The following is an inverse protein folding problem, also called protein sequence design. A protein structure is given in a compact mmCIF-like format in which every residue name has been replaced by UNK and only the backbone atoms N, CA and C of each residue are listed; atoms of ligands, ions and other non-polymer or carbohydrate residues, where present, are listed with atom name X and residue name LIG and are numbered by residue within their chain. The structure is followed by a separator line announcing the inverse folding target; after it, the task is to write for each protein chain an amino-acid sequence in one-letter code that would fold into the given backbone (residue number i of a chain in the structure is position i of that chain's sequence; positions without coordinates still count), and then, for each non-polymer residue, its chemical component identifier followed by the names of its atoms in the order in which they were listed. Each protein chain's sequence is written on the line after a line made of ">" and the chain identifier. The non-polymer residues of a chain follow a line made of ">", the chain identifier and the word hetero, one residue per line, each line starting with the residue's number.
data_IF_691849626862
#
_entry.id   IF_691849626862
#
_cell.length_a   1.000
_cell.length_b   1.000
_cell.length_c   1.000
_cell.angle_alpha   90.00
_cell.angle_beta   90.00
_cell.angle_gamma   90.00
#
_symmetry.space_group_name_H-M   'P 1'
#
loop_
_entity.id
_entity.type
_entity.pdbx_description
1 polymer ?
#
# COMPACT_ATOMS: atom_id res chain seq x y z
N UNK A 1 21.87 35.92 -14.81
CA UNK A 1 20.58 34.82 -15.62
C UNK A 1 21.19 33.54 -14.81
N UNK A 2 22.17 32.63 -15.20
CA UNK A 2 22.56 31.66 -14.63
C UNK A 2 22.25 31.48 -12.87
N UNK A 3 22.73 32.38 -11.87
CA UNK A 3 22.05 32.05 -10.39
C UNK A 3 20.68 32.00 -10.33
N UNK A 4 19.54 32.37 -11.12
CA UNK A 4 18.76 32.66 -10.66
C UNK A 4 17.74 31.16 -11.85
N UNK A 5 18.05 30.50 -12.69
CA UNK A 5 17.65 29.12 -13.42
C UNK A 5 18.45 28.56 -12.07
N UNK A 6 19.52 28.73 -11.49
CA UNK A 6 19.89 27.89 -10.57
C UNK A 6 19.18 27.57 -9.13
N UNK A 7 18.09 29.05 -8.87
CA UNK A 7 17.70 29.17 -7.81
C UNK A 7 16.37 28.75 -8.01
N UNK A 8 15.67 28.75 -9.06
CA UNK A 8 14.14 27.99 -10.01
C UNK A 8 14.29 26.82 -10.18
N UNK A 9 15.91 26.18 -10.60
CA UNK A 9 15.96 24.39 -10.60
C UNK A 9 16.33 24.33 -8.78
N UNK A 10 17.01 24.76 -7.90
CA UNK A 10 17.06 24.45 -7.00
C UNK A 10 15.36 24.05 -6.07
N UNK A 11 15.14 25.17 -5.90
CA UNK A 11 13.63 25.24 -5.35
C UNK A 11 12.95 24.80 -6.03
N UNK A 12 12.77 24.16 -7.46
CA UNK A 12 11.80 23.66 -8.28
C UNK A 12 11.98 21.95 -8.04
N UNK A 13 13.36 21.93 -7.85
CA UNK A 13 13.94 20.48 -7.96
C UNK A 13 14.16 20.11 -6.42
N UNK A 14 14.13 20.61 -5.25
CA UNK A 14 14.21 20.64 -3.96
C UNK A 14 13.31 19.76 -3.53
N UNK A 15 13.11 18.34 -3.26
CA UNK A 15 12.30 18.10 -2.64
C UNK A 15 12.15 17.79 -1.62
N UNK A 16 11.28 19.03 -0.98
CA UNK A 16 10.92 18.72 0.65
C UNK A 16 10.96 17.60 1.22
N UNK A 17 11.53 17.02 1.63
CA UNK A 17 11.05 15.47 1.82
C UNK A 17 10.38 15.78 2.95
N UNK A 18 8.89 16.07 3.13
CA UNK A 18 8.26 16.03 4.39
C UNK A 18 7.92 14.65 4.79
N UNK A 19 9.29 14.33 5.94
CA UNK A 19 8.95 12.95 6.61
C UNK A 19 8.18 12.64 7.56
N UNK A 20 6.66 12.11 6.81
CA UNK A 20 5.90 11.52 7.43
C UNK A 20 6.11 10.20 8.54
N UNK A 21 6.23 10.56 9.54
CA UNK A 21 6.09 9.57 10.35
C UNK A 21 5.75 8.24 10.23
N UNK A 22 5.97 7.32 10.60
CA UNK A 22 4.90 5.57 10.28
C UNK A 22 3.92 5.66 11.66
N UNK A 23 2.68 5.41 11.27
CA UNK A 23 1.69 5.74 12.45
C UNK A 23 1.64 4.20 12.66
N UNK A 24 2.10 3.55 12.55
CA UNK A 24 2.09 1.61 12.76
C UNK A 24 2.41 1.44 14.54
N UNK A 25 1.44 0.87 15.05
CA UNK A 25 1.76 0.66 17.13
C UNK A 25 0.96 -0.56 17.12
N UNK A 26 1.81 -0.95 18.50
CA UNK A 26 0.97 -2.23 18.51
C UNK A 26 -0.10 -2.08 19.51
N UNK A 27 -0.99 -2.74 19.38
CA UNK A 27 -2.50 -2.48 20.25
C UNK A 27 -1.91 -3.26 21.45
N UNK A 28 -2.70 -2.36 22.90
CA UNK A 28 -2.10 -2.51 23.90
C UNK A 28 -3.13 -3.46 24.73
N UNK A 29 -4.74 -3.95 24.28
CA UNK A 29 -5.85 -4.71 24.73
C UNK A 29 -5.52 -6.11 24.29
N UNK A 30 -5.00 -6.17 23.44
CA UNK A 30 -4.82 -8.06 22.48
C UNK A 30 -3.28 -7.63 21.52
N UNK A 31 -2.78 -8.80 20.77
CA UNK A 31 -1.68 -9.20 19.79
C UNK A 31 -2.93 -8.51 18.60
N UNK A 32 -1.92 -7.57 18.18
CA UNK A 32 -2.08 -6.86 16.89
C UNK A 32 -1.35 -5.51 16.26
N UNK A 33 -1.80 -5.11 15.59
CA UNK A 33 -1.47 -3.49 14.40
C UNK A 33 -2.30 -2.87 14.61
N UNK A 34 -2.09 -1.51 15.08
CA UNK A 34 -3.00 -0.42 14.52
C UNK A 34 -2.43 0.29 12.94
N UNK A 35 -3.15 0.65 12.72
CA UNK A 35 -2.58 1.45 11.18
C UNK A 35 -3.54 2.61 11.50
N UNK A 36 -2.78 3.68 11.13
CA UNK A 36 -3.37 5.21 11.10
C UNK A 36 -3.08 6.07 9.92
N UNK A 37 -3.97 6.67 9.05
CA UNK A 37 -3.27 7.38 7.58
C UNK A 37 -1.79 6.59 6.73
N UNK A 38 -1.02 6.92 7.34
CA UNK A 38 0.50 7.05 6.92
C UNK A 38 1.11 5.56 7.32
N UNK A 39 0.55 4.91 7.73
CA UNK A 39 1.05 3.77 8.67
C UNK A 39 1.26 2.68 7.43
N UNK A 40 2.56 1.90 7.41
CA UNK A 40 3.51 1.26 6.59
C UNK A 40 3.58 -0.08 6.98
N UNK A 41 3.56 -1.30 7.12
CA UNK A 41 4.93 -2.41 7.72
C UNK A 41 4.95 -3.53 6.94
N UNK A 42 5.84 -4.16 6.80
CA UNK A 42 6.18 -5.09 5.67
C UNK A 42 7.69 -6.35 5.92
N UNK A 43 7.59 -7.09 4.68
CA UNK A 43 8.37 -8.06 4.83
C UNK A 43 9.00 -7.76 3.36
N UNK A 44 10.14 -7.50 3.37
CA UNK A 44 11.16 -7.68 1.78
C UNK A 44 11.35 -8.69 1.09
N UNK A 45 11.68 -9.74 1.89
CA UNK A 45 12.13 -10.80 0.90
C UNK A 45 10.80 -11.50 1.59
N UNK A 46 9.95 -12.49 1.16
CA UNK A 46 9.38 -13.83 1.64
C UNK A 46 9.85 -14.63 1.12
N UNK A 47 9.79 -16.37 1.43
CA UNK A 47 10.00 -17.31 0.79
C UNK A 47 9.06 -17.29 -0.69
N UNK A 48 10.01 -18.12 -1.58
CA UNK A 48 8.91 -18.21 -2.66
C UNK A 48 7.70 -18.51 -2.55
N UNK A 49 6.48 -17.73 -3.18
CA UNK A 49 5.17 -18.12 -2.38
C UNK A 49 5.05 -18.64 -3.91
N UNK A 50 5.59 -19.62 -4.49
CA UNK A 50 5.48 -20.53 -6.04
C UNK A 50 4.62 -21.41 -6.00
N UNK A 51 3.34 -21.38 -6.70
CA UNK A 51 2.56 -21.81 -6.95
C UNK A 51 1.48 -21.86 -7.35
N UNK A 52 0.84 -22.87 -8.45
CA UNK A 52 -0.95 -22.53 -9.12
C UNK A 52 -1.69 -22.23 -7.95
N UNK A 53 -1.51 -22.52 -6.65
CA UNK A 53 -2.33 -22.65 -5.46
C UNK A 53 -2.10 -22.08 -4.05
N UNK A 54 -3.21 -21.07 -3.84
CA UNK A 54 -2.34 -20.80 -2.64
C UNK A 54 -3.92 -20.48 -1.56
N UNK A 55 -3.22 -20.70 -0.52
CA UNK A 55 -4.37 -19.81 0.88
C UNK A 55 -3.97 -18.46 1.58
N UNK A 56 -4.91 -17.50 1.72
CA UNK A 56 -4.66 -16.41 2.61
C UNK A 56 -5.35 -16.22 4.02
N UNK A 57 -4.87 -16.35 5.10
CA UNK A 57 -6.04 -16.01 5.93
C UNK A 57 -5.66 -14.18 6.72
N UNK A 58 -5.99 -14.06 7.23
CA UNK A 58 -6.15 -12.48 7.73
C UNK A 58 -6.86 -12.10 8.62
N UNK A 59 -6.90 -11.51 10.03
CA UNK A 59 -7.94 -11.32 10.98
C UNK A 59 -7.37 -9.26 10.98
N UNK A 60 -8.64 -9.17 10.76
CA UNK A 60 -8.38 -7.02 10.63
C UNK A 60 -9.88 -6.73 10.88
N UNK A 61 -9.66 -5.59 11.71
CA UNK A 61 -10.78 -4.56 11.63
C UNK A 61 -11.04 -3.50 11.17
N UNK A 62 -11.65 -3.21 9.93
CA UNK A 62 -11.49 -1.59 9.16
C UNK A 62 -11.99 -0.66 10.29
N UNK A 63 -10.74 0.59 10.31
CA UNK A 63 -11.79 1.80 11.26
C UNK A 63 -12.53 2.08 10.60
N UNK A 64 -13.14 3.33 10.17
CA UNK A 64 -14.49 3.96 9.22
C UNK A 64 -14.02 4.30 8.19
N UNK A 65 -15.14 3.87 7.48
CA UNK A 65 -14.21 3.80 5.48
C UNK A 65 -13.51 5.36 4.99
N UNK A 66 -12.22 4.71 4.65
CA UNK A 66 -12.15 5.77 4.19
C UNK A 66 -12.84 7.10 3.40
N UNK A 67 -13.26 8.24 3.21
CA UNK A 67 -14.35 8.79 2.98
C UNK A 67 -14.54 8.93 1.34
N UNK A 68 -13.16 8.58 0.85
CA UNK A 68 -12.95 8.86 -0.86
C UNK A 68 -11.49 7.92 -1.17
N UNK A 69 -11.73 7.04 -2.11
CA UNK A 69 -10.48 6.22 -2.93
C UNK A 69 -10.31 5.17 -2.63
N UNK A 70 -9.43 4.19 -2.79
CA UNK A 70 -9.08 2.79 -2.58
C UNK A 70 -7.83 3.11 -1.79
N UNK A 71 -8.02 2.09 -0.58
CA UNK A 71 -7.34 1.91 0.42
C UNK A 71 -5.99 0.68 0.34
N UNK A 72 -5.25 0.71 0.74
CA UNK A 72 -4.39 -0.94 1.09
C UNK A 72 -4.24 -1.74 2.28
N UNK A 73 -4.77 -2.91 2.19
CA UNK A 73 -4.33 -3.67 3.34
C UNK A 73 -3.86 -4.04 3.91
N UNK A 74 -3.61 -5.43 2.26
CA UNK A 74 -2.11 -6.20 2.20
C UNK A 74 -2.11 -5.78 0.69
N UNK A 75 -0.75 -6.10 0.12
CA UNK A 75 0.13 -6.23 -0.74
C UNK A 75 1.07 -7.41 -1.44
N UNK A 76 0.80 -7.83 -1.80
CA UNK A 76 2.12 -8.65 -2.17
C UNK A 76 2.80 -8.27 -3.87
N UNK A 77 4.20 -7.93 -3.79
CA UNK A 77 4.74 -7.54 -5.12
C UNK A 77 5.95 -7.71 -4.65
N UNK A 78 6.33 -8.28 -6.29
CA UNK A 78 7.66 -8.51 -6.99
C UNK A 78 8.43 -7.53 -7.84
N UNK A 79 7.95 -6.20 -7.67
CA UNK A 79 8.05 -5.49 -8.96
C UNK A 79 7.16 -4.79 -9.92
N UNK A 80 6.71 -5.75 -10.09
CA UNK A 80 5.71 -5.02 -10.91
C UNK A 80 4.52 -5.20 -10.76
N UNK A 81 3.75 -3.98 -11.11
CA UNK A 81 2.66 -3.65 -10.69
C UNK A 81 1.48 -4.10 -11.23
N UNK A 82 1.61 -5.15 -12.34
CA UNK A 82 0.57 -5.85 -13.28
C UNK A 82 0.45 -7.33 -12.40
N UNK A 83 0.76 -7.61 -12.24
CA UNK A 83 1.14 -8.98 -11.30
C UNK A 83 0.54 -9.41 -10.12
N UNK A 84 0.74 -8.03 -9.01
CA UNK A 84 0.60 -7.83 -7.75
C UNK A 84 -0.45 -8.32 -7.27
N UNK A 85 -0.34 -9.17 -6.14
CA UNK A 85 -1.88 -9.79 -5.65
C UNK A 85 -2.01 -8.46 -4.24
N UNK A 86 -3.51 -7.84 -4.53
CA UNK A 86 -3.83 -6.56 -3.13
C UNK A 86 -4.88 -7.70 -2.70
N UNK A 87 -5.02 -7.06 -1.45
CA UNK A 87 -6.60 -6.52 -0.71
C UNK A 87 -6.77 -5.36 0.30
N UNK A 88 -7.68 -5.07 -0.75
CA UNK A 88 -7.63 -3.52 -0.62
C UNK A 88 -9.42 -3.14 -0.39
N UNK A 89 -9.74 -1.92 0.07
CA UNK A 89 -10.81 -1.56 0.76
C UNK A 89 -11.59 -0.61 0.01
N UNK A 90 -12.65 -0.06 -0.71
CA UNK A 90 -13.14 0.86 -0.94
C UNK A 90 -14.52 0.75 -0.22
N UNK A 91 -14.80 1.92 0.12
CA UNK A 91 -15.57 2.11 1.12
C UNK A 91 -16.21 0.91 2.40
N UNK A 92 -17.07 0.18 2.47
CA UNK A 92 -17.25 -0.82 3.06
C UNK A 92 -16.95 -2.09 1.58
N UNK A 93 -16.43 -1.78 0.77
CA UNK A 93 -15.88 -3.05 0.15
C UNK A 93 -14.71 -3.42 0.02
N UNK A 94 -14.26 -4.92 0.46
CA UNK A 94 -13.28 -5.64 0.32
C UNK A 94 -12.89 -5.97 -1.43
N UNK A 95 -11.72 -5.70 -1.66
CA UNK A 95 -11.26 -6.23 -3.22
C UNK A 95 -10.45 -6.84 -3.46
N UNK A 96 -10.39 -8.21 -3.45
CA UNK A 96 -8.94 -9.03 -4.12
C UNK A 96 -9.08 -9.28 -5.44
N UNK A 97 -8.18 -8.76 -5.58
CA UNK A 97 -7.56 -8.82 -7.69
C UNK A 97 -5.92 -8.88 -7.59
N UNK A 98 -5.34 -9.60 -8.72
CA UNK A 98 -3.90 -9.17 -9.18
C UNK A 98 -4.56 -7.66 -10.08
N UNK A 99 -2.83 -7.22 -10.44
CA UNK A 99 -2.65 -6.27 -10.45
C UNK A 99 -3.23 -4.37 -9.84
N UNK A 100 -2.96 -3.77 -10.64
CA UNK A 100 -3.23 -2.24 -10.14
C UNK A 100 -4.28 -1.51 -10.45
N UNK A 101 -5.52 -2.42 -10.62
CA UNK A 101 -7.00 -1.65 -11.43
C UNK A 101 -7.38 -0.73 -10.57
N UNK A 102 -6.78 0.05 -9.43
CA UNK A 102 -7.74 0.55 -8.41
C UNK A 102 -8.76 1.46 -8.35
N UNK A 103 -8.66 2.32 -9.56
CA UNK A 103 -9.16 3.20 -10.14
C UNK A 103 -10.91 2.30 -10.60
N UNK A 104 -10.42 1.44 -11.46
CA UNK A 104 -11.41 0.15 -12.13
C UNK A 104 -11.59 0.53 -13.51
N UNK A 105 -10.48 1.28 -13.95
CA UNK A 105 -10.81 1.52 -15.22
C UNK A 105 -10.49 0.66 -16.39
N UNK A 106 -10.08 -0.32 -16.10
CA UNK A 106 -9.44 -1.65 -16.96
C UNK A 106 -10.74 -2.86 -16.81
N UNK A 107 -11.31 -2.67 -15.68
CA UNK A 107 -12.25 -3.82 -15.13
C UNK A 107 -11.20 -5.29 -15.13
N UNK A 108 -10.31 -4.95 -14.30
CA UNK A 108 -9.52 -6.68 -14.45
C UNK A 108 -10.70 -7.25 -13.18
N UNK A 109 -10.48 -8.79 -13.78
CA UNK A 109 -11.59 -9.30 -12.61
C UNK A 109 -11.01 -9.32 -11.27
N UNK A 110 -11.76 -9.91 -10.18
CA UNK A 110 -12.32 -9.18 -9.03
C UNK A 110 -13.31 -9.76 -8.52
N UNK A 111 -12.57 -10.47 -7.07
CA UNK A 111 -13.92 -10.65 -5.90
C UNK A 111 -13.78 -9.82 -4.71
N UNK A 112 -14.80 -9.59 -4.49
CA UNK A 112 -15.37 -8.35 -3.94
C UNK A 112 -16.52 -8.96 -2.68
N UNK A 113 -16.44 -8.46 -1.39
CA UNK A 113 -17.90 -8.45 -0.45
C UNK A 113 -18.06 -7.28 0.35
N UNK A 114 -19.03 -7.34 0.42
CA UNK A 114 -19.48 -5.62 1.71
C UNK A 114 -19.29 -6.17 3.05
N UNK A 115 -18.58 -5.55 4.00
CA UNK A 115 -18.46 -5.38 5.09
C UNK A 115 -19.74 -4.92 5.86
N UNK A 116 -20.54 -3.99 5.22
CA UNK A 116 -21.63 -3.58 5.95
C UNK A 116 -22.85 -4.56 6.36
N UNK A 117 -22.72 -5.77 5.56
CA UNK A 117 -23.28 -7.34 5.82
C UNK A 117 -23.08 -7.94 6.71
N UNK A 118 -21.71 -7.56 7.36
CA UNK A 118 -21.32 -8.28 8.33
C UNK A 118 -21.51 -7.73 9.76
N UNK A 119 -22.07 -8.52 10.99
CA UNK A 119 -22.78 -8.43 12.29
C UNK A 119 -21.30 -8.18 13.26
N UNK A 120 -20.57 -8.12 12.79
CA UNK A 120 -18.94 -8.02 13.73
C UNK A 120 -18.23 -7.07 12.55
N UNK A 121 -17.48 -6.71 13.70
CA UNK A 121 -16.40 -5.59 13.34
C UNK A 121 -14.85 -6.21 12.54
N UNK A 122 -14.78 -7.14 13.61
CA UNK A 122 -13.68 -7.83 13.11
C UNK A 122 -14.13 -8.87 12.06
N UNK A 123 -13.17 -9.30 11.19
CA UNK A 123 -13.26 -9.71 10.06
C UNK A 123 -12.07 -10.69 10.06
N UNK A 124 -12.25 -12.00 9.87
CA UNK A 124 -11.49 -13.59 9.62
C UNK A 124 -11.57 -13.43 8.40
N UNK A 125 -10.65 -13.31 7.17
CA UNK A 125 -10.75 -13.59 5.92
C UNK A 125 -10.29 -14.79 5.41
N UNK A 126 -10.59 -15.65 5.03
CA UNK A 126 -10.05 -16.82 4.11
C UNK A 126 -10.19 -16.42 2.39
N UNK A 127 -9.08 -16.68 2.00
CA UNK A 127 -8.79 -16.31 0.00
C UNK A 127 -8.33 -17.98 0.33
N UNK A 128 -8.67 -18.59 -0.96
CA UNK A 128 -8.45 -19.74 -1.51
C UNK A 128 -8.10 -19.60 -2.79
N UNK A 129 -7.21 -19.69 -3.46
CA UNK A 129 -7.28 -19.62 -5.24
C UNK A 129 -6.50 -20.81 -5.51
N UNK A 130 -6.98 -21.23 -6.74
CA UNK A 130 -6.35 -22.70 -7.39
C UNK A 130 -7.03 -23.70 -8.56
N UNK A 131 -6.86 -24.16 -8.69
CA UNK A 131 -7.92 -25.26 -10.13
C UNK A 131 -8.85 -25.19 -10.13
N UNK A 132 -9.61 -24.52 -8.91
CA UNK A 132 -11.59 -24.20 -8.74
C UNK A 132 -11.59 -22.84 -8.97
N UNK A 133 -10.78 -22.45 -9.24
CA UNK A 133 -10.99 -20.53 -9.03
C UNK A 133 -10.75 -20.45 -7.79
N UNK A 134 -11.32 -19.29 -7.35
CA UNK A 134 -11.25 -18.51 -6.19
C UNK A 134 -12.18 -18.33 -5.66
N UNK A 135 -12.04 -18.68 -3.76
CA UNK A 135 -13.00 -18.92 -3.28
C UNK A 135 -12.65 -17.84 -2.04
N UNK A 136 -14.19 -17.25 -1.53
CA UNK A 136 -13.35 -16.24 -0.33
C UNK A 136 -14.61 -16.40 0.87
N UNK A 137 -13.86 -16.76 2.33
CA UNK A 137 -14.73 -16.92 2.82
C UNK A 137 -14.52 -15.65 4.35
N UNK A 138 -15.85 -15.69 4.72
CA UNK A 138 -15.69 -14.64 6.33
C UNK A 138 -16.26 -15.48 7.20
N UNK A 139 -15.72 -15.04 8.69
CA UNK A 139 -15.85 -15.55 9.68
C UNK A 139 -16.30 -17.15 9.49
N UNK A 140 -15.43 -17.78 8.73
CA UNK A 140 -16.44 -19.51 8.55
C UNK A 140 -16.91 -20.00 7.53
N UNK A 141 -17.54 -18.28 6.95
CA UNK A 141 -18.72 -18.64 6.01
C UNK A 141 -18.25 -18.21 4.41
N UNK A 142 -19.08 -19.05 3.22
CA UNK A 142 -18.54 -19.15 1.97
C UNK A 142 -19.19 -17.66 1.65
N UNK A 143 -19.04 -16.72 1.41
CA UNK A 143 -19.43 -15.56 0.74
C UNK A 143 -19.17 -15.13 -0.57
N UNK A 144 -18.17 -16.11 -1.24
CA UNK A 144 -18.28 -15.89 -2.79
C UNK A 144 -17.16 -16.88 -3.35
N UNK A 145 -17.65 -17.42 -4.15
CA UNK A 145 -16.51 -18.35 -5.45
C UNK A 145 -16.94 -18.01 -6.67
N UNK A 146 -15.60 -17.69 -7.40
CA UNK A 146 -15.37 -17.79 -8.97
C UNK A 146 -14.75 -18.75 -9.37
N UNK A 147 -15.44 -19.73 -10.55
CA UNK A 147 -14.53 -20.94 -11.09
C UNK A 147 -13.62 -20.52 -12.33
N UNK A 148 -14.46 -18.72 -12.73
CA UNK A 148 -13.41 -18.30 -13.62
C UNK A 148 -12.39 -17.14 -13.31
N UNK A 149 -11.75 -17.36 -12.23
CA UNK A 149 -10.61 -16.41 -11.57
C UNK A 149 -9.91 -17.29 -10.92
N UNK A 150 -9.07 -17.25 -11.16
CA UNK A 150 -7.75 -17.75 -10.53
C UNK A 150 -6.54 -16.43 -10.27
N UNK A 151 -6.40 -16.13 -8.77
CA UNK A 151 -5.75 -15.12 -8.50
C UNK A 151 -3.79 -16.16 -8.20
N UNK A 152 -3.41 -15.50 -8.12
CA UNK A 152 -1.90 -15.47 -8.26
C UNK A 152 -0.82 -14.82 -7.33
N UNK A 153 -0.11 -15.60 -6.42
CA UNK A 153 0.99 -14.61 -5.58
C UNK A 153 2.21 -14.48 -6.76
N UNK A 154 2.36 -13.27 -6.45
CA UNK A 154 3.71 -12.55 -7.51
C UNK A 154 5.13 -13.43 -6.89
N UNK A 155 6.33 -13.31 -7.34
CA UNK A 155 7.26 -14.15 -6.93
C UNK A 155 7.72 -15.39 -7.90
N UNK A 156 7.25 -15.39 -8.99
CA UNK A 156 7.69 -16.19 -9.86
C UNK A 156 8.85 -16.02 -10.58
N UNK A 157 8.81 -14.32 -10.43
CA UNK A 157 10.17 -13.49 -11.29
C UNK A 157 11.79 -13.70 -10.94
N UNK A 158 12.47 -12.66 -11.40
CA UNK A 158 13.87 -13.05 -10.66
C UNK A 158 14.25 -12.23 -9.60
N UNK A 159 12.91 -11.35 -9.35
CA UNK A 159 13.01 -10.40 -7.97
C UNK A 159 12.10 -11.19 -7.09
N UNK A 160 12.72 -11.03 -5.50
CA UNK A 160 11.86 -11.52 -4.27
C UNK A 160 10.42 -10.54 -4.25
N UNK A 161 9.57 -11.62 -4.04
CA UNK A 161 8.23 -10.85 -3.64
C UNK A 161 8.53 -10.39 -2.38
N UNK A 162 7.83 -8.95 -2.18
CA UNK A 162 7.78 -8.38 -0.71
C UNK A 162 6.37 -8.14 -0.24
N UNK A 163 5.97 -8.07 0.92
CA UNK A 163 4.52 -8.00 1.28
C UNK A 163 4.20 -7.14 2.48
N UNK A 164 3.40 -6.42 1.76
CA UNK A 164 3.57 -5.00 2.39
C UNK A 164 1.72 -4.62 3.27
N UNK A 165 2.06 -3.77 4.22
CA UNK A 165 0.54 -4.21 5.06
C UNK A 165 0.39 -2.49 5.46
N UNK A 166 -0.91 -2.37 4.98
CA UNK A 166 -1.61 -1.27 5.70
C UNK A 166 -1.39 0.21 4.52
N UNK A 167 -0.65 -0.16 3.50
CA UNK A 167 -0.39 0.78 2.52
C UNK A 167 -0.01 0.25 1.21
N UNK A 168 0.48 1.13 0.22
CA UNK A 168 1.64 0.29 -1.14
C UNK A 168 2.35 0.69 -1.14
N UNK A 169 3.78 -0.01 -1.74
CA UNK A 169 4.80 -0.06 -1.95
C UNK A 169 5.01 1.40 -2.09
N UNK A 170 4.95 2.52 -2.76
CA UNK A 170 4.74 3.82 -3.16
C UNK A 170 4.19 4.78 -2.10
N UNK A 171 3.24 4.57 -0.61
CA UNK A 171 2.22 5.31 0.69
C UNK A 171 1.70 5.85 -0.31
N UNK A 172 1.17 5.56 -1.14
CA UNK A 172 -0.39 6.42 -1.85
C UNK A 172 -1.55 5.79 -1.31
N UNK A 173 -2.04 4.67 -0.92
CA UNK A 173 -2.88 4.03 -0.97
C UNK A 173 -3.33 3.56 0.81
N UNK A 174 -3.18 4.52 1.62
CA UNK A 174 -2.93 4.11 2.88
C UNK A 174 -4.72 3.67 3.55
N UNK A 175 -4.36 2.56 4.30
CA UNK A 175 -5.16 1.70 5.03
C UNK A 175 -5.35 2.31 6.40
N UNK A 176 -6.51 2.56 7.14
CA UNK A 176 -6.48 2.52 8.38
C UNK A 176 -7.62 1.34 8.93
N UNK A 177 -7.16 1.05 9.88
CA UNK A 177 -8.15 -0.30 11.14
C UNK A 177 -6.57 -0.95 11.83
N UNK A 178 -6.93 -2.08 12.15
CA UNK A 178 -6.42 -2.87 13.07
C UNK A 178 -6.19 -4.35 12.21
N UNK A 179 -4.82 -4.94 12.20
CA UNK A 179 -4.66 -6.61 11.78
C UNK A 179 -4.16 -7.12 13.08
N UNK A 180 -4.86 -8.50 13.10
CA UNK A 180 -4.74 -9.01 13.98
C UNK A 180 -3.81 -10.23 13.64
N UNK A 181 -3.65 -10.84 12.76
CA UNK A 181 -3.09 -11.70 12.30
C UNK A 181 -2.88 -12.07 10.54
N UNK A 182 -2.18 -12.69 10.17
CA UNK A 182 -1.77 -12.79 8.77
C UNK A 182 -1.60 -14.25 8.35
N UNK A 183 -2.02 -15.40 7.67
CA UNK A 183 -0.95 -16.65 7.15
C UNK A 183 -1.40 -16.60 5.68
N UNK A 184 0.19 -17.34 4.97
CA UNK A 184 -0.08 -17.57 3.72
C UNK A 184 0.67 -18.71 3.72
N UNK A 185 -0.04 -19.75 2.81
CA UNK A 185 -0.43 -21.12 2.58
C UNK A 185 -0.01 -21.45 1.44
N UNK A 186 1.11 -22.28 0.86
CA UNK A 186 1.62 -22.66 -0.67
C UNK A 186 0.31 -23.64 -1.43
N UNK A 187 -0.99 -23.62 -0.20
CA UNK A 187 -2.00 -24.99 -1.09
C UNK A 187 -3.19 -24.07 -0.55
N UNK A 188 -4.56 -24.87 -1.10
CA UNK A 188 -5.87 -24.47 -0.92
C UNK A 188 -5.89 -24.88 0.73
N UNK A 189 -6.83 -24.34 1.77
CA UNK A 189 -7.08 -25.08 3.00
C UNK A 189 -8.61 -25.26 2.71
N UNK A 190 -9.17 -26.26 3.27
CA UNK A 190 -10.14 -26.69 3.34
C UNK A 190 -11.30 -26.18 3.98
N UNK A 191 -12.82 -25.58 3.74
CA UNK A 191 -13.83 -25.54 4.39
C UNK A 191 -13.94 -25.40 5.67
N UNK A 192 -13.55 -26.99 5.59
CA UNK A 192 -14.14 -27.15 7.34
C UNK A 192 -12.65 -26.37 8.05
N UNK A 193 -11.29 -26.67 7.57
CA UNK A 193 -10.31 -26.04 8.62
C UNK A 193 -10.49 -24.46 8.33
N UNK A 194 -10.65 -23.81 7.27
CA UNK A 194 -11.02 -22.23 7.77
C UNK A 194 -12.35 -22.17 8.65
N UNK A 195 -13.00 -22.43 9.04
CA UNK A 195 -14.27 -22.50 9.95
C UNK A 195 -13.77 -23.15 10.75
N UNK A 196 -12.92 -24.28 11.27
CA UNK A 196 -12.15 -24.39 12.75
C UNK A 196 -11.05 -23.42 12.93
N UNK A 197 -9.93 -22.75 12.14
CA UNK A 197 -9.05 -21.85 12.48
C UNK A 197 -9.93 -20.39 12.67
N UNK A 198 -11.24 -19.97 11.97
CA UNK A 198 -11.64 -18.79 12.58
C UNK A 198 -12.58 -19.48 13.95
N UNK A 199 -13.05 -20.35 14.60
CA UNK A 199 -13.69 -20.36 15.66
C UNK A 199 -12.17 -20.64 17.09
N UNK A 200 -11.16 -21.20 16.04
CA UNK A 200 -9.91 -20.97 17.30
C UNK A 200 -9.56 -19.51 17.48
N UNK A 201 -9.32 -18.53 16.41
CA UNK A 201 -8.94 -17.11 16.36
C UNK A 201 -10.15 -16.48 17.12
N UNK A 202 -11.76 -17.08 17.20
CA UNK A 202 -12.22 -16.35 18.05
C UNK A 202 -11.94 -16.84 19.88
N UNK A 203 -11.92 -17.51 20.34
CA UNK A 203 -11.64 -18.30 21.76
C UNK A 203 -10.25 -18.31 22.13
N UNK A 204 -9.32 -18.65 21.38
CA UNK A 204 -8.27 -17.85 21.78
C UNK A 204 -7.40 -16.41 22.03
N UNK A 205 -6.74 -16.03 23.06
CA UNK A 205 -6.15 -14.80 23.06
C UNK A 205 -5.38 -14.02 21.81
N UNK A 206 -5.27 -14.56 20.30
CA UNK A 206 -4.31 -14.49 19.53
C UNK A 206 -4.15 -14.63 18.34
N UNK A 207 -3.91 -14.86 17.17
CA UNK A 207 -4.11 -15.44 15.91
C UNK A 207 -2.91 -16.73 15.90
N UNK A 208 -3.62 -17.66 16.49
CA UNK A 208 -3.44 -19.30 16.49
C UNK A 208 -3.56 -20.03 15.11
N UNK A 209 -3.15 -20.70 14.73
CA UNK A 209 -3.45 -21.89 13.77
C UNK A 209 -2.90 -22.95 14.32
N UNK A 210 -3.98 -23.50 14.83
CA UNK A 210 -3.48 -25.24 14.93
C UNK A 210 -4.52 -26.13 14.31
N UNK A 211 -3.26 -26.68 13.90
CA UNK A 211 -3.63 -28.42 13.02
C UNK A 211 -2.16 -28.40 12.38
N UNK A 212 -2.02 -29.64 11.44
CA UNK A 212 -1.17 -29.95 10.51
C UNK A 212 -1.10 -29.16 9.37
N UNK A 213 -1.89 -27.99 9.36
CA UNK A 213 -1.39 -27.22 8.24
C UNK A 213 -0.15 -26.33 8.48
N UNK A 214 0.96 -26.23 7.35
CA UNK A 214 2.28 -25.37 7.38
C UNK A 214 2.39 -24.27 6.72
N UNK A 215 1.83 -23.01 7.64
CA UNK A 215 1.89 -22.02 6.98
C UNK A 215 3.10 -21.49 6.69
N UNK A 216 3.64 -20.92 5.23
CA UNK A 216 4.93 -20.05 4.59
C UNK A 216 5.15 -19.41 5.33
N UNK A 217 4.19 -18.38 5.66
CA UNK A 217 4.48 -17.32 6.31
C UNK A 217 3.09 -17.07 7.37
N UNK A 218 3.43 -16.71 8.76
CA UNK A 218 2.87 -16.83 9.66
C UNK A 218 3.29 -15.44 10.68
N UNK A 219 2.54 -14.20 10.86
CA UNK A 219 2.21 -13.15 11.15
C UNK A 219 1.14 -12.87 12.58
N UNK A 220 1.73 -13.19 13.75
CA UNK A 220 0.83 -13.32 14.93
C UNK A 220 0.80 -11.82 15.66
N UNK A 221 1.36 -10.90 15.16
CA UNK A 221 1.58 -9.66 15.23
C UNK A 221 1.45 -9.32 17.22
N UNK A 222 2.55 -10.16 17.73
CA UNK A 222 2.85 -10.23 18.93
C UNK A 222 3.34 -9.02 19.64
N UNK A 223 3.17 -8.36 20.70
CA UNK A 223 3.66 -6.93 20.99
C UNK A 223 5.22 -7.50 21.73
N UNK A 224 6.37 -6.73 21.37
CA UNK A 224 7.52 -7.59 21.48
C UNK A 224 8.03 -7.07 23.04
N UNK A 225 7.32 -6.18 23.78
CA UNK A 225 7.55 -5.65 25.14
C UNK A 225 6.58 -6.26 26.31
N UNK A 226 5.95 -7.29 25.82
CA UNK A 226 4.92 -7.82 26.67
C UNK A 226 5.36 -9.34 26.98
N UNK A 227 5.59 -9.40 28.43
CA UNK A 227 6.18 -10.81 28.98
C UNK A 227 5.72 -11.85 27.94
N UNK A 228 6.43 -13.26 27.57
CA UNK A 228 5.89 -14.40 26.94
C UNK A 228 6.76 -15.41 27.06
N UNK A 229 5.57 -16.50 27.30
CA UNK A 229 6.31 -17.85 27.24
C UNK A 229 6.93 -18.08 25.84
N UNK A 230 8.40 -18.40 26.19
CA UNK A 230 9.28 -19.22 25.58
C UNK A 230 8.78 -20.02 24.47
N UNK A 231 8.41 -20.74 24.58
CA UNK A 231 6.71 -22.21 23.91
C UNK A 231 6.35 -21.70 22.70
N UNK A 232 5.81 -20.56 22.56
CA UNK A 232 4.89 -19.35 21.58
C UNK A 232 5.58 -19.35 20.58
N UNK A 233 7.42 -19.41 20.43
CA UNK A 233 7.68 -18.88 20.00
C UNK A 233 7.77 -19.98 18.14
N UNK A 234 6.69 -19.80 17.40
CA UNK A 234 6.96 -20.48 16.02
C UNK A 234 7.41 -19.06 15.63
N UNK A 235 8.71 -19.45 14.35
CA UNK A 235 9.26 -18.19 13.89
C UNK A 235 8.75 -17.32 13.51
N UNK A 236 8.76 -15.79 14.04
CA UNK A 236 7.92 -14.81 13.51
C UNK A 236 9.40 -14.43 12.64
N UNK A 237 8.56 -14.83 10.84
CA UNK A 237 9.30 -13.63 10.27
C UNK A 237 9.64 -12.21 10.66
N UNK A 238 10.87 -11.54 10.19
CA UNK A 238 11.02 -10.26 10.69
C UNK A 238 10.34 -9.42 10.13
N UNK A 239 9.17 -9.12 10.59
CA UNK A 239 8.00 -7.72 9.92
C UNK A 239 9.06 -6.87 10.28
N UNK A 240 9.07 -5.38 9.20
CA UNK A 240 10.02 -4.38 9.38
C UNK A 240 8.83 -2.85 9.52
N UNK A 241 8.64 -3.05 10.44
CA UNK A 241 8.02 -1.26 11.06
C UNK A 241 8.98 -0.02 10.91
N UNK A 242 9.67 0.40 9.64
CA UNK A 242 10.37 1.53 9.53
C UNK A 242 9.67 2.93 10.39
N UNK A 243 10.50 3.47 10.88
CA UNK A 243 10.15 4.89 11.78
C UNK A 243 9.86 6.20 10.89
N UNK A 244 10.03 5.84 9.52
CA UNK A 244 9.79 6.61 8.64
C UNK A 244 8.95 6.45 7.40
N UNK A 245 7.93 7.10 6.78
CA UNK A 245 7.10 6.43 5.48
C UNK A 245 8.56 6.80 4.24
N UNK A 246 8.61 6.38 4.12
CA UNK A 246 9.42 6.33 2.45
C UNK A 246 8.54 5.30 1.11
N UNK A 247 8.02 5.89 0.60
CA UNK A 247 7.82 4.73 -0.60
C UNK A 247 9.15 3.79 -0.54
N UNK A 248 8.61 2.08 -0.66
CA UNK A 248 9.64 1.40 -0.52
C UNK A 248 10.37 1.40 -1.82
N UNK A 249 9.58 1.74 -2.91
CA UNK A 249 10.11 2.24 -4.49
C UNK A 249 9.67 4.06 -4.35
N UNK A 250 11.16 4.53 -4.87
CA UNK A 250 11.12 5.54 -5.80
C UNK A 250 10.59 5.26 -7.45
N UNK A 251 9.36 6.09 -7.59
CA UNK A 251 8.84 6.57 -8.94
C UNK A 251 9.56 7.43 -9.25
N UNK A 252 11.19 7.17 -10.14
CA UNK A 252 11.34 7.93 -10.91
C UNK A 252 10.81 7.94 -12.16
N UNK A 253 10.45 9.00 -12.30
CA UNK A 253 9.57 9.45 -13.64
C UNK A 253 10.21 8.62 -14.60
N UNK A 254 8.79 7.84 -15.24
CA UNK A 254 8.63 7.28 -16.33
C UNK A 254 8.03 7.70 -17.19
N UNK A 255 8.53 8.62 -18.36
CA UNK A 255 8.20 9.37 -19.55
C UNK A 255 6.97 7.85 -19.97
N UNK A 256 5.99 8.64 -20.07
CA UNK A 256 5.07 7.28 -20.04
C UNK A 256 5.05 6.22 -21.56
N UNK A 257 5.23 5.44 -21.30
CA UNK A 257 5.03 4.59 -22.49
C UNK A 257 3.50 5.07 -23.07
N UNK A 258 3.81 5.46 -23.89
CA UNK A 258 2.44 6.36 -24.48
C UNK A 258 1.57 4.65 -24.99
N UNK A 259 0.66 4.80 -24.49
CA UNK A 259 -0.77 4.30 -24.82
C UNK A 259 -2.08 4.62 -24.02
N UNK A 260 -2.72 5.80 -24.48
CA UNK A 260 -3.92 6.12 -23.88
C UNK A 260 -4.43 6.88 -22.42
N UNK A 261 -4.10 7.51 -22.42
CA UNK A 261 -4.96 8.43 -21.32
C UNK A 261 -5.12 10.03 -21.03
N UNK A 262 -6.04 10.57 -21.65
CA UNK A 262 -5.89 12.10 -21.72
C UNK A 262 -4.93 13.31 -21.26
N UNK A 263 -4.30 13.45 -22.29
CA UNK A 263 -3.42 14.72 -22.97
C UNK A 263 -3.90 15.73 -22.50
N UNK A 264 -5.12 15.87 -21.70
CA UNK A 264 -5.93 17.27 -21.17
C UNK A 264 -5.43 17.67 -20.11
N UNK A 265 -5.67 16.44 -18.96
CA UNK A 265 -4.97 16.72 -17.75
C UNK A 265 -3.56 17.22 -17.28
N UNK A 266 -2.50 16.86 -18.50
CA UNK A 266 -1.18 16.61 -18.51
C UNK A 266 -1.09 17.97 -18.94
N UNK A 267 -1.90 18.82 -19.51
CA UNK A 267 -1.38 19.48 -20.57
C UNK A 267 -1.20 20.94 -19.63
N UNK A 268 -2.85 20.49 -19.12
CA UNK A 268 -3.29 21.75 -17.68
C UNK A 268 -2.57 21.83 -16.44
N UNK A 269 -2.10 20.79 -15.89
CA UNK A 269 -0.98 20.65 -14.71
C UNK A 269 0.12 21.75 -15.40
N UNK A 270 1.03 21.43 -16.56
CA UNK A 270 1.79 22.20 -17.15
C UNK A 270 1.69 23.57 -17.07
N UNK A 271 0.59 23.91 -17.75
CA UNK A 271 0.26 25.09 -17.40
C UNK A 271 0.09 25.54 -16.61
N UNK A 272 -0.51 25.04 -15.94
CA UNK A 272 -1.25 25.66 -14.09
C UNK A 272 0.41 25.76 -13.28
N UNK A 273 1.13 25.25 -13.55
CA UNK A 273 2.65 25.55 -13.09
C UNK A 273 3.40 26.72 -14.14
N UNK A 274 3.33 26.45 -15.49
CA UNK A 274 3.82 27.43 -15.98
C UNK A 274 3.22 29.50 -15.73
N UNK A 275 2.37 28.92 -15.49
CA UNK A 275 1.40 30.47 -15.23
C UNK A 275 1.33 30.67 -13.82
N UNK A 276 1.65 29.96 -12.75
CA UNK A 276 2.35 29.89 -11.58
C UNK A 276 3.49 30.68 -11.31
N UNK A 277 4.16 30.51 -12.07
CA UNK A 277 5.79 31.05 -12.06
C UNK A 277 6.08 32.37 -13.41
N UNK A 278 4.89 32.68 -13.71
CA UNK A 278 5.21 33.87 -14.98
C UNK A 278 4.76 34.80 -14.55
N UNK A 279 4.38 35.65 -12.83
CA UNK A 279 4.20 36.51 -12.41
C UNK A 279 5.39 36.62 -11.57
N UNK A 280 6.40 35.92 -11.09
CA UNK A 280 7.91 36.12 -10.38
C UNK A 280 8.61 36.19 -11.45
N UNK A 281 9.02 36.10 -12.88
CA UNK A 281 9.35 36.54 -14.24
C UNK A 281 9.73 37.09 -14.52
N UNK A 282 8.01 37.79 -14.61
CA UNK A 282 7.73 39.08 -15.45
C UNK A 282 8.44 40.20 -14.10
N UNK A 283 7.90 39.75 -12.71
CA UNK A 283 8.53 40.89 -11.25
C UNK A 283 10.15 40.58 -11.90
N UNK A 284 10.70 39.85 -11.83
CA UNK A 284 11.98 39.75 -12.26
C UNK A 284 12.69 40.33 -13.11
N UNK A 285 11.97 40.14 -13.93
CA UNK A 285 12.69 41.29 -15.44
C UNK A 285 11.94 42.71 -15.42
N UNK A 286 11.56 42.95 -14.56
CA UNK A 286 10.65 44.59 -14.32
C UNK A 286 11.96 44.92 -13.18
N UNK A 287 12.33 44.00 -12.31
CA UNK A 287 13.62 44.29 -11.07
C UNK A 287 15.05 44.37 -11.97
N UNK A 288 15.31 43.95 -13.05
CA UNK A 288 16.19 43.76 -13.34
C UNK A 288 16.71 45.02 -14.35
N UNK A 289 15.36 45.24 -15.17
CA UNK A 289 15.60 46.50 -15.98
C UNK A 289 15.63 47.83 -15.02
N UNK A 290 15.12 47.85 -14.32
CA UNK A 290 14.98 48.89 -13.69
C UNK A 290 16.42 48.74 -12.92
N UNK A 291 17.20 48.30 -12.55
CA UNK A 291 18.57 48.08 -11.96
C UNK A 291 19.51 48.22 -13.06
N UNK A 292 19.60 47.84 -14.29
CA UNK A 292 20.29 48.13 -15.45
C UNK A 292 19.95 49.97 -15.53
N UNK A 293 19.23 50.67 -15.82
CA UNK A 293 18.70 52.20 -16.22
C UNK A 293 19.45 52.31 -14.75
N UNK A 294 18.95 52.30 -13.24
CA UNK A 294 19.98 52.70 -12.02
C UNK A 294 21.21 53.45 -12.32
N UNK A 295 22.32 51.72 -13.22
CA UNK A 295 23.68 52.09 -13.37
C UNK A 295 24.23 52.61 -14.15
N UNK A 296 23.12 52.67 -15.96
CA UNK A 296 23.59 53.57 -16.63
C UNK A 296 23.34 55.21 -16.55
N UNK A 297 22.44 55.72 -15.30
CA UNK A 297 21.88 56.84 -14.82
C UNK A 297 23.25 56.91 -14.10
N UNK A 298 23.92 56.51 -13.72
CA UNK A 298 25.09 56.60 -12.41
C UNK A 298 26.49 57.08 -13.34
N UNK A 299 26.49 56.08 -14.03
CA UNK A 299 27.72 55.68 -15.21
C UNK A 299 27.58 57.52 -16.00
N UNK A 300 26.54 57.80 -16.31
CA UNK A 300 26.68 58.90 -16.91
C UNK A 300 26.98 60.58 -16.02
N UNK A 301 26.47 60.14 -14.38
CA UNK A 301 26.68 61.15 -13.65
C UNK A 301 28.60 61.17 -12.97
N UNK A 302 28.62 59.85 -13.14
CA UNK A 302 30.06 59.85 -13.05
C UNK A 302 31.26 60.25 -13.86
N UNK A 303 30.48 61.10 -15.19
CA UNK A 303 31.54 60.68 -16.11
C UNK A 303 31.17 62.36 -17.03
N UNK A 304 30.93 63.22 -15.84
CA UNK A 304 30.75 64.80 -16.23
C UNK A 304 31.76 65.73 -15.00
#
# INVERSE_FOLDING_TARGET
>A
MAGTLAAILYFGLSPKQYQVHNSVRWLEDRPGLEFDGSGIAYLKEVPLLSGDTFSIQIAFAPASPPADGFSLILMAHDGHDDTQLIIGQWRSTIIIMNGDDYDHSRRLPRVSFDTATLPARDIFLSISSGLRGTRVQVNGELVTARDDLILRLPGEGKDPAGLILGNSVYARHPWSGSLYGLAIYGEEISTANTAQHYLDWTTETGFGITGEEDPKILLTFDNPSAPRDPQLRRESHNLTIPDQVQGLRRQILRIGDGRGGDIGGFVQDILLNLFGFMPFGFALCALMLALTQRRVLLSLLLAI
#
